data_IF_913342193937
#
_entry.id   IF_913342193937
#
_cell.length_a   1.000
_cell.length_b   1.000
_cell.length_c   1.000
_cell.angle_alpha   90.00
_cell.angle_beta   90.00
_cell.angle_gamma   90.00
#
_symmetry.space_group_name_H-M   'P 1'
#
loop_
_entity.id
_entity.type
_entity.pdbx_description
1 polymer ?
#
# COMPACT_ATOMS: atom_id res chain seq x y z
N UNK A 1 -0.35 48.93 -6.01
CA UNK A 1 0.08 47.51 -4.85
C UNK A 1 -1.56 47.36 -5.24
N UNK A 2 -1.62 46.00 -5.69
CA UNK A 2 -2.85 46.04 -5.59
C UNK A 2 -3.24 44.97 -4.32
N UNK A 3 -4.60 44.93 -3.87
CA UNK A 3 -4.57 44.09 -2.39
C UNK A 3 -5.31 42.62 -2.92
N UNK A 4 -4.33 41.87 -2.08
CA UNK A 4 -4.19 40.63 -2.63
C UNK A 4 -5.59 39.99 -1.17
N UNK A 5 -5.88 40.71 -0.73
CA UNK A 5 -7.32 40.34 0.28
C UNK A 5 -8.43 41.42 0.57
N UNK A 6 -9.65 41.00 0.13
CA UNK A 6 -10.89 41.98 -0.06
C UNK A 6 -11.30 42.04 2.02
N UNK A 7 -12.23 43.20 2.49
CA UNK A 7 -12.15 43.79 3.44
C UNK A 7 -12.94 43.12 4.35
N UNK A 8 -13.51 41.27 3.47
CA UNK A 8 -13.78 40.20 4.04
C UNK A 8 -12.46 39.27 4.89
N UNK A 9 -11.40 39.41 4.58
CA UNK A 9 -10.11 38.89 4.79
C UNK A 9 -10.38 37.47 3.80
N UNK A 10 -10.93 37.34 2.79
CA UNK A 10 -10.81 36.44 2.17
C UNK A 10 -9.86 36.89 0.44
N UNK A 11 -9.15 36.23 -0.16
CA UNK A 11 -8.50 36.33 -1.22
C UNK A 11 -9.82 37.42 -2.18
N UNK A 12 -8.66 38.09 -2.87
CA UNK A 12 -9.67 39.07 -4.31
C UNK A 12 -9.57 38.16 -5.10
N UNK A 13 -10.53 38.15 -6.37
CA UNK A 13 -10.33 37.44 -7.57
C UNK A 13 -8.70 37.59 -8.89
N UNK A 14 -8.32 38.68 -8.19
CA UNK A 14 -7.28 39.38 -9.09
C UNK A 14 -5.84 38.68 -8.03
N UNK A 15 -6.02 38.10 -6.70
CA UNK A 15 -5.09 37.13 -5.98
C UNK A 15 -5.10 35.72 -6.64
N UNK A 16 -6.49 35.52 -6.71
CA UNK A 16 -6.67 34.08 -7.22
C UNK A 16 -6.41 33.80 -9.04
N UNK A 17 -6.29 34.69 -9.90
CA UNK A 17 -6.11 34.60 -10.81
C UNK A 17 -4.46 34.68 -10.91
N UNK A 18 -3.77 35.29 -10.52
CA UNK A 18 -2.46 35.46 -10.17
C UNK A 18 -1.52 34.50 -10.06
N UNK A 19 -2.01 33.66 -9.16
CA UNK A 19 -1.62 32.52 -8.43
C UNK A 19 -2.05 31.17 -9.88
N UNK A 20 -3.10 31.04 -10.49
CA UNK A 20 -3.53 30.45 -12.22
C UNK A 20 -2.86 31.17 -13.03
N UNK A 21 -2.00 31.70 -13.36
CA UNK A 21 -1.54 32.39 -14.31
C UNK A 21 -0.06 32.32 -14.32
N UNK A 22 0.24 32.26 -13.00
CA UNK A 22 1.91 32.16 -12.61
C UNK A 22 2.64 33.34 -12.82
N UNK A 23 1.47 34.67 -12.29
CA UNK A 23 1.96 36.03 -12.55
C UNK A 23 3.29 36.48 -11.36
N UNK A 24 3.88 37.15 -11.62
CA UNK A 24 5.55 37.31 -10.66
C UNK A 24 4.43 37.89 -9.57
N UNK A 25 4.25 37.16 -8.66
CA UNK A 25 3.81 38.01 -7.11
C UNK A 25 5.25 37.96 -6.19
N UNK A 26 5.43 38.77 -5.21
CA UNK A 26 6.45 38.72 -4.65
C UNK A 26 6.88 37.23 -3.75
N UNK A 27 8.04 36.91 -3.25
CA UNK A 27 8.05 35.71 -2.86
C UNK A 27 6.96 35.44 -1.41
N UNK A 28 6.86 36.96 -0.24
CA UNK A 28 6.04 36.61 0.62
C UNK A 28 4.72 36.75 0.18
N UNK A 29 4.37 37.35 -0.80
CA UNK A 29 3.32 37.44 -1.27
C UNK A 29 2.56 36.13 -1.23
N UNK A 30 3.29 35.31 -2.25
CA UNK A 30 3.28 34.05 -2.30
C UNK A 30 2.81 33.37 -0.91
N UNK A 31 3.91 33.32 -0.28
CA UNK A 31 4.09 32.29 1.29
C UNK A 31 2.24 32.60 1.18
N UNK A 32 2.06 33.75 1.99
CA UNK A 32 0.83 34.27 2.06
C UNK A 32 -0.15 34.15 2.02
N UNK A 33 -0.47 33.92 0.56
CA UNK A 33 -1.70 33.48 -0.04
C UNK A 33 -1.58 31.54 -0.27
N UNK A 34 -0.55 31.26 0.13
CA UNK A 34 -0.28 29.77 0.30
C UNK A 34 -1.02 29.31 1.70
N UNK A 35 -0.27 30.51 3.06
CA UNK A 35 -0.76 30.09 3.96
C UNK A 35 -2.65 29.96 4.07
N UNK A 36 -2.59 31.15 3.51
CA UNK A 36 -4.44 31.45 3.28
C UNK A 36 -5.20 30.35 3.01
N UNK A 37 -4.57 29.74 1.60
CA UNK A 37 -4.98 28.44 0.79
C UNK A 37 -5.05 27.30 1.51
N UNK A 38 -4.26 27.18 2.90
CA UNK A 38 -4.29 25.90 3.52
C UNK A 38 -5.40 26.19 4.43
N UNK A 39 -5.83 27.28 5.05
CA UNK A 39 -6.38 27.21 6.42
C UNK A 39 -8.27 27.89 6.03
N UNK A 40 -7.92 28.74 4.68
CA UNK A 40 -9.69 29.33 4.52
C UNK A 40 -10.04 28.28 3.03
N UNK A 41 -11.12 27.13 3.43
CA UNK A 41 -11.78 26.14 2.54
C UNK A 41 -12.56 27.35 1.65
N UNK A 42 -13.02 28.12 2.06
CA UNK A 42 -14.30 28.91 0.73
C UNK A 42 -13.14 29.53 -0.23
N UNK A 43 -11.56 29.95 -0.54
CA UNK A 43 -10.91 30.34 -1.00
C UNK A 43 -10.35 28.91 -1.82
N UNK A 44 -10.29 27.85 -1.50
CA UNK A 44 -10.06 26.70 -1.81
C UNK A 44 -11.55 26.52 -2.92
N UNK A 45 -12.44 26.84 -2.64
CA UNK A 45 -13.28 26.39 -3.24
C UNK A 45 -13.40 27.18 -4.59
N UNK A 46 -13.38 28.30 -3.96
CA UNK A 46 -13.47 29.42 -5.24
C UNK A 46 -11.73 29.45 -6.48
N UNK A 47 -10.70 28.92 -5.55
CA UNK A 47 -9.54 28.41 -6.10
C UNK A 47 -9.70 27.62 -7.60
N UNK A 48 -10.04 26.41 -6.92
CA UNK A 48 -10.41 25.14 -7.24
C UNK A 48 -11.61 25.15 -8.48
N UNK A 49 -12.44 25.85 -8.25
CA UNK A 49 -13.39 26.26 -9.35
C UNK A 49 -12.71 26.88 -10.82
N UNK A 50 -12.17 27.88 -10.36
CA UNK A 50 -11.58 28.40 -11.53
C UNK A 50 -10.27 27.72 -12.18
N UNK A 51 -9.63 27.06 -11.46
CA UNK A 51 -8.75 26.05 -11.98
C UNK A 51 -9.40 25.00 -12.85
N UNK A 52 -10.98 24.22 -12.37
CA UNK A 52 -11.86 23.39 -13.18
C UNK A 52 -12.18 24.40 -14.95
N UNK A 53 -11.97 25.54 -14.71
CA UNK A 53 -12.31 25.53 -16.40
C UNK A 53 -11.32 25.58 -17.48
N UNK A 54 -9.91 25.41 -16.76
CA UNK A 54 -8.30 24.98 -17.75
C UNK A 54 -8.89 23.63 -18.84
N UNK A 55 -8.27 23.38 -19.97
CA UNK A 55 -8.28 22.49 -20.56
C UNK A 55 -7.45 21.62 -20.39
N UNK A 56 -7.98 20.71 -19.24
CA UNK A 56 -6.63 19.43 -18.90
C UNK A 56 -6.54 18.65 -20.80
N UNK A 57 -5.20 19.23 -20.87
CA UNK A 57 -3.92 18.92 -21.84
C UNK A 57 -3.99 17.19 -21.62
N UNK A 58 -4.32 16.69 -22.52
CA UNK A 58 -3.81 14.99 -22.70
C UNK A 58 -2.69 14.81 -22.59
N UNK A 59 -2.44 13.76 -21.90
CA UNK A 59 -0.85 13.26 -21.55
C UNK A 59 -1.04 12.19 -22.70
N UNK A 60 0.68 12.86 -23.88
CA UNK A 60 0.95 12.51 -24.77
C UNK A 60 1.06 10.88 -24.85
N UNK A 61 1.09 10.05 -23.60
CA UNK A 61 1.03 8.69 -23.41
C UNK A 61 -0.15 8.35 -22.21
N UNK A 62 -1.15 7.21 -22.18
CA UNK A 62 -1.57 6.84 -20.99
C UNK A 62 -0.79 6.41 -20.19
N UNK A 63 -0.96 7.11 -18.87
CA UNK A 63 0.34 6.77 -17.47
C UNK A 63 -0.70 6.03 -16.88
N UNK A 64 -2.16 6.11 -17.02
CA UNK A 64 -2.81 5.50 -15.92
C UNK A 64 -2.72 3.94 -16.21
N UNK A 65 -2.47 3.27 -16.93
CA UNK A 65 -2.26 1.65 -17.20
C UNK A 65 -0.89 1.30 -16.37
N UNK A 66 -0.15 2.08 -15.64
CA UNK A 66 1.59 1.82 -15.37
C UNK A 66 0.80 1.90 -13.92
N UNK A 67 0.88 3.05 -13.76
CA UNK A 67 -0.06 3.96 -12.38
C UNK A 67 -0.67 2.60 -11.62
N UNK A 68 -1.61 2.56 -12.31
CA UNK A 68 -2.79 0.96 -11.73
C UNK A 68 -1.79 -0.37 -11.39
N UNK A 69 -0.82 -0.55 -12.40
CA UNK A 69 -0.32 -1.82 -11.94
C UNK A 69 0.37 -1.65 -10.79
N UNK A 70 1.36 -0.11 -10.64
CA UNK A 70 2.10 0.06 -9.44
C UNK A 70 1.03 -0.40 -8.15
N UNK A 71 -0.20 0.46 -8.45
CA UNK A 71 -0.60 0.46 -7.45
C UNK A 71 -1.17 -0.96 -6.34
N UNK A 72 -1.84 -1.25 -7.53
CA UNK A 72 -2.22 -3.13 -7.44
C UNK A 72 -1.27 -3.84 -6.81
N UNK A 73 0.08 -3.70 -7.01
CA UNK A 73 1.05 -4.27 -6.53
C UNK A 73 1.34 -4.18 -4.94
N UNK A 74 1.54 -3.02 -4.98
CA UNK A 74 1.46 -2.16 -3.77
C UNK A 74 0.15 -2.91 -2.97
N UNK A 75 -1.00 -2.90 -3.09
CA UNK A 75 -2.04 -3.52 -2.87
C UNK A 75 -1.92 -4.98 -2.49
N UNK A 76 -1.32 -5.48 -3.57
CA UNK A 76 -0.74 -7.17 -2.82
C UNK A 76 -0.43 -7.09 -1.92
N UNK A 77 0.69 -6.83 -1.87
CA UNK A 77 1.89 -6.57 -0.82
C UNK A 77 1.29 -6.76 0.34
N UNK A 78 0.46 -5.94 1.06
CA UNK A 78 0.17 -5.28 2.03
C UNK A 78 -1.46 -6.37 1.98
N UNK A 79 -2.10 -6.39 1.35
CA UNK A 79 -2.91 -7.68 1.40
C UNK A 79 -2.29 -9.34 2.07
N UNK A 80 -1.39 -9.69 1.08
CA UNK A 80 -0.55 -11.05 1.47
C UNK A 80 0.06 -10.92 2.60
N UNK A 81 0.79 -10.18 2.88
CA UNK A 81 1.63 -9.93 4.26
C UNK A 81 0.21 -10.03 5.85
N UNK A 82 -0.88 -8.86 5.30
CA UNK A 82 -1.67 -9.56 6.42
C UNK A 82 -2.10 -10.49 6.90
N UNK A 83 -2.69 -11.20 5.57
CA UNK A 83 -3.39 -12.93 5.45
C UNK A 83 -2.59 -13.97 5.81
N UNK A 84 -0.98 -13.49 5.75
CA UNK A 84 0.06 -14.55 5.87
C UNK A 84 -0.09 -14.59 7.07
N UNK A 85 0.26 -13.30 8.18
CA UNK A 85 0.17 -13.18 9.64
C UNK A 85 -1.07 -14.40 10.21
N UNK A 86 -2.20 -13.49 9.35
CA UNK A 86 -3.20 -14.06 10.16
C UNK A 86 -3.54 -15.55 10.12
N UNK A 87 -3.09 -15.90 8.68
CA UNK A 87 -3.27 -17.39 8.46
C UNK A 87 -2.12 -18.64 9.21
N UNK A 88 -0.97 -18.35 9.69
CA UNK A 88 -0.04 -18.61 10.32
C UNK A 88 -0.57 -18.57 11.83
N UNK A 89 -0.88 -17.72 12.09
CA UNK A 89 -1.47 -17.95 13.26
C UNK A 89 -2.94 -18.90 13.66
N UNK A 90 -3.47 -18.87 12.45
CA UNK A 90 -4.97 -19.97 12.53
C UNK A 90 -4.01 -21.23 12.49
N UNK A 91 -3.06 -21.72 11.66
CA UNK A 91 -2.53 -22.74 11.75
C UNK A 91 -2.00 -23.16 13.20
N UNK A 92 -1.03 -22.26 13.68
CA UNK A 92 -0.76 -22.30 15.13
C UNK A 92 -1.83 -22.70 16.01
N UNK A 93 -3.00 -22.14 16.15
CA UNK A 93 -4.11 -22.11 16.88
C UNK A 93 -4.58 -23.91 16.92
N UNK A 94 -4.69 -24.05 15.45
CA UNK A 94 -5.03 -25.40 15.31
C UNK A 94 -3.94 -26.80 15.72
N UNK A 95 -2.69 -25.98 15.49
CA UNK A 95 -1.79 -27.15 16.30
C UNK A 95 -1.55 -26.95 17.28
N UNK A 96 -1.93 -26.33 18.45
CA UNK A 96 -1.79 -25.81 19.77
C UNK A 96 -3.28 -26.68 19.88
N UNK A 97 -4.36 -26.39 19.63
CA UNK A 97 -5.24 -27.15 19.78
C UNK A 97 -5.34 -28.91 19.93
N UNK A 98 -4.74 -29.48 18.97
CA UNK A 98 -4.73 -30.90 18.31
C UNK A 98 -3.68 -31.63 19.71
N UNK A 99 -2.83 -30.42 19.89
CA UNK A 99 -1.34 -30.78 20.54
C UNK A 99 -2.06 -31.23 21.98
N UNK A 100 -3.27 -30.16 22.68
CA UNK A 100 -3.80 -30.57 23.87
C UNK A 100 -2.87 -29.00 24.97
N UNK A 101 -1.94 -27.96 24.04
CA UNK A 101 -1.66 -27.28 24.54
C UNK A 101 -2.56 -26.03 25.74
N UNK A 102 -3.24 -26.44 25.55
CA UNK A 102 -4.37 -25.65 26.49
C UNK A 102 -4.90 -26.25 27.53
N UNK A 103 -4.88 -27.52 27.76
CA UNK A 103 -4.62 -28.46 29.03
C UNK A 103 -3.30 -28.04 30.01
N UNK A 104 -2.72 -26.95 30.41
CA UNK A 104 -1.64 -26.69 31.58
C UNK A 104 -2.53 -26.72 32.34
N UNK A 105 -2.25 -28.00 33.40
CA UNK A 105 -2.37 -27.97 34.16
C UNK A 105 -0.35 -28.09 34.50
N UNK A 106 -0.11 -27.32 35.22
CA UNK A 106 1.55 -27.13 35.37
C UNK A 106 1.68 -28.07 36.33
N UNK A 107 1.71 -29.59 35.73
CA UNK A 107 2.32 -30.30 36.49
C UNK A 107 3.46 -31.04 35.20
N UNK A 108 5.04 -31.74 36.04
CA UNK A 108 6.34 -31.54 35.29
C UNK A 108 5.78 -32.39 34.29
N UNK A 109 5.03 -33.11 33.56
CA UNK A 109 4.64 -34.14 32.68
C UNK A 109 4.72 -32.82 31.29
N UNK A 110 4.70 -32.07 30.68
CA UNK A 110 4.92 -31.25 29.78
C UNK A 110 6.26 -31.17 29.19
N UNK A 111 7.35 -31.22 29.89
CA UNK A 111 8.56 -31.23 29.43
C UNK A 111 8.59 -32.61 28.36
N UNK A 112 8.12 -33.99 28.72
CA UNK A 112 7.83 -34.69 28.08
C UNK A 112 7.29 -34.91 26.98
N UNK A 113 5.78 -34.19 27.09
CA UNK A 113 5.14 -33.82 25.66
C UNK A 113 6.15 -33.42 24.42
N UNK A 114 6.80 -32.27 24.91
CA UNK A 114 7.45 -31.30 23.86
C UNK A 114 9.34 -32.17 23.79
N UNK A 115 9.31 -33.04 24.34
CA UNK A 115 10.36 -33.93 23.82
C UNK A 115 9.74 -35.03 23.17
N UNK A 116 8.73 -35.26 23.28
CA UNK A 116 7.60 -36.32 22.21
C UNK A 116 7.73 -35.49 20.91
N UNK A 117 7.32 -34.73 21.27
CA UNK A 117 7.06 -33.75 20.00
C UNK A 117 8.03 -33.31 19.12
N UNK A 118 9.68 -33.47 19.41
CA UNK A 118 10.97 -33.15 18.99
C UNK A 118 11.49 -34.57 18.35
N UNK A 119 11.32 -35.58 19.25
CA UNK A 119 11.24 -36.83 19.06
C UNK A 119 10.48 -37.41 17.66
N UNK A 120 9.01 -36.88 17.49
CA UNK A 120 8.13 -37.22 16.69
C UNK A 120 8.72 -36.37 15.15
N UNK A 121 9.25 -35.22 15.41
CA UNK A 121 9.96 -34.75 13.93
C UNK A 121 11.10 -35.94 13.47
N UNK A 122 11.66 -36.79 13.81
CA UNK A 122 12.40 -37.46 13.18
C UNK A 122 11.22 -38.66 12.57
N UNK A 123 10.44 -39.09 12.80
CA UNK A 123 9.63 -40.02 12.17
C UNK A 123 8.80 -39.46 11.20
N UNK A 124 8.54 -38.60 11.20
CA UNK A 124 7.93 -37.89 10.05
C UNK A 124 8.72 -37.63 8.92
N UNK A 125 9.92 -37.75 9.13
CA UNK A 125 10.96 -37.98 7.58
C UNK A 125 10.29 -39.31 6.13
N UNK A 126 10.30 -40.27 7.07
CA UNK A 126 9.48 -40.69 5.76
C UNK A 126 8.02 -40.64 4.80
N UNK A 127 7.04 -39.75 5.56
CA UNK A 127 5.98 -39.42 5.02
C UNK A 127 6.22 -37.52 4.75
N UNK A 128 7.31 -37.12 4.76
CA UNK A 128 7.71 -35.32 4.40
C UNK A 128 8.41 -35.79 3.08
N UNK A 129 8.77 -36.14 2.39
CA UNK A 129 9.16 -36.60 1.07
C UNK A 129 8.47 -36.12 -0.06
N UNK A 130 6.98 -36.76 -0.08
CA UNK A 130 6.15 -36.88 -0.64
C UNK A 130 5.42 -35.41 -0.85
N UNK A 131 5.11 -35.07 0.39
CA UNK A 131 4.43 -33.19 0.69
C UNK A 131 5.36 -32.09 0.18
N UNK A 132 6.60 -32.45 0.70
CA UNK A 132 7.64 -31.42 0.63
C UNK A 132 7.45 -30.88 -0.92
N UNK A 133 7.74 -31.94 -1.83
CA UNK A 133 8.07 -31.72 -3.44
C UNK A 133 6.57 -30.90 -3.95
N UNK A 134 5.70 -31.46 -3.46
CA UNK A 134 4.12 -31.23 -4.17
C UNK A 134 4.30 -29.35 -3.34
N UNK A 135 4.88 -29.42 -2.26
CA UNK A 135 4.43 -27.55 -1.51
C UNK A 135 5.45 -26.87 -2.20
N UNK A 136 6.83 -27.14 -2.63
CA UNK A 136 7.96 -26.26 -3.21
C UNK A 136 7.56 -25.90 -5.06
N UNK A 137 6.91 -27.52 -4.99
CA UNK A 137 6.74 -26.41 -6.73
C UNK A 137 5.70 -25.88 -6.93
N UNK A 138 5.19 -25.80 -5.87
CA UNK A 138 3.63 -25.12 -5.88
C UNK A 138 3.85 -23.60 -5.50
N UNK A 139 4.55 -23.65 -4.47
CA UNK A 139 5.39 -22.12 -4.09
C UNK A 139 6.39 -21.41 -5.03
N UNK A 140 7.36 -22.44 -5.85
CA UNK A 140 8.02 -22.23 -6.55
C UNK A 140 6.96 -21.30 -7.83
N UNK A 141 5.84 -22.16 -8.51
CA UNK A 141 4.89 -21.70 -9.42
C UNK A 141 4.51 -20.19 -8.83
N UNK A 142 4.01 -20.45 -7.65
CA UNK A 142 3.14 -19.06 -6.98
C UNK A 142 4.34 -17.94 -7.11
N UNK A 143 5.42 -18.08 -6.50
CA UNK A 143 6.49 -17.12 -6.84
C UNK A 143 6.38 -16.41 -8.11
N UNK A 144 6.86 -17.52 -9.17
CA UNK A 144 6.99 -16.74 -10.15
C UNK A 144 5.39 -16.26 -10.82
N UNK A 145 4.43 -16.57 -10.64
CA UNK A 145 3.57 -15.82 -10.76
C UNK A 145 3.43 -14.90 -10.40
N UNK A 146 3.71 -14.45 -9.23
CA UNK A 146 3.91 -13.03 -8.37
C UNK A 146 5.47 -12.21 -9.12
N UNK A 147 6.21 -12.79 -10.03
CA UNK A 147 7.23 -12.10 -10.58
C UNK A 147 6.77 -11.93 -12.04
N UNK A 148 6.02 -11.81 -12.60
CA UNK A 148 5.31 -11.70 -14.06
C UNK A 148 5.24 -10.15 -13.86
N UNK A 149 6.24 -9.88 -15.23
CA UNK A 149 5.43 -8.82 -16.12
C UNK A 149 6.48 -7.58 -15.94
N UNK A 150 7.61 -7.55 -15.89
CA UNK A 150 8.44 -6.53 -16.36
C UNK A 150 9.61 -7.18 -17.25
N UNK A 151 9.11 -7.14 -18.68
CA UNK A 151 9.60 -6.80 -19.75
C UNK A 151 9.40 -8.24 -20.92
N UNK A 152 9.23 -8.00 -21.64
CA UNK A 152 9.26 -8.76 -23.23
C UNK A 152 8.51 -8.37 -23.89
N UNK A 153 8.95 -7.50 -24.91
CA UNK A 153 8.38 -6.70 -25.87
C UNK A 153 9.68 -5.94 -26.68
N UNK A 154 9.96 -6.67 -27.75
CA UNK A 154 11.14 -6.42 -28.63
C UNK A 154 12.14 -7.23 -28.35
N UNK A 155 12.35 -8.22 -29.81
CA UNK A 155 12.41 -8.17 -31.09
C UNK A 155 12.17 -8.74 -31.59
N UNK A 156 11.87 -9.50 -33.46
CA UNK A 156 11.88 -10.15 -33.97
C UNK A 156 11.51 -9.13 -35.22
N UNK A 157 12.67 -9.10 -35.89
CA UNK A 157 13.35 -8.16 -37.49
C UNK A 157 13.44 -9.41 -38.18
#
# INVERSE_FOLDING_TARGET
MNELFNQDGCLTDYALSALIHDKPLDELERLELSEHLSFCDACIERYTAMLSDDFLIPTAQPIAPTIRTRLRDRARKLFLNRYATAAAAACFAVLFWNLGVFDFQINDKNRQTFDVFSNSTVSFSEKTTRFTNGISAALNQWIYSFNFERGSNHEEK
#
